data_IF_570197287547
#
_entry.id   IF_570197287547
#
_cell.length_a   1.000
_cell.length_b   1.000
_cell.length_c   1.000
_cell.angle_alpha   90.00
_cell.angle_beta   90.00
_cell.angle_gamma   90.00
#
_symmetry.space_group_name_H-M   'P 1'
#
loop_
_entity.id
_entity.type
_entity.pdbx_description
1 polymer ?
#
# COMPACT_ATOMS: atom_id res chain seq x y z
N UNK A 1 6.71 -19.43 75.82
CA UNK A 1 6.03 -18.34 75.14
C UNK A 1 6.80 -18.29 73.65
N UNK A 2 6.44 -19.23 72.45
CA UNK A 2 7.41 -18.34 71.36
C UNK A 2 6.35 -17.71 70.70
N UNK A 3 7.37 -16.90 70.72
CA UNK A 3 6.77 -15.36 69.83
C UNK A 3 6.91 -15.73 68.14
N UNK A 4 5.91 -16.12 67.05
CA UNK A 4 5.91 -16.66 65.63
C UNK A 4 6.11 -15.02 65.23
N UNK A 5 7.06 -14.86 64.57
CA UNK A 5 7.30 -13.67 63.47
C UNK A 5 6.43 -14.24 61.96
N UNK A 6 5.42 -13.74 62.17
CA UNK A 6 4.67 -13.41 60.40
C UNK A 6 5.44 -12.73 59.33
N UNK A 7 6.57 -12.97 58.99
CA UNK A 7 7.25 -11.95 57.42
C UNK A 7 5.95 -12.00 56.75
N UNK A 8 5.13 -10.90 56.56
CA UNK A 8 4.17 -10.49 55.26
C UNK A 8 5.39 -10.29 54.34
N UNK A 9 5.77 -10.96 52.83
CA UNK A 9 6.15 -10.48 52.01
C UNK A 9 4.67 -9.87 51.19
N UNK A 10 5.39 -8.20 50.98
CA UNK A 10 4.49 -7.63 50.35
C UNK A 10 4.99 -7.76 48.87
N UNK A 11 4.52 -8.18 48.14
CA UNK A 11 5.16 -7.88 46.53
C UNK A 11 4.63 -6.65 46.11
N UNK A 12 6.05 -6.01 45.32
CA UNK A 12 6.30 -4.46 45.54
C UNK A 12 5.10 -3.94 44.43
N UNK A 13 4.32 -3.22 44.91
CA UNK A 13 3.62 -2.14 43.99
C UNK A 13 3.86 -1.41 42.89
N UNK A 14 4.81 -1.52 42.58
CA UNK A 14 5.68 -0.86 41.65
C UNK A 14 6.02 -1.42 40.18
N UNK A 15 6.16 -2.60 40.58
CA UNK A 15 5.88 -3.99 39.41
C UNK A 15 4.85 -3.55 38.58
N UNK A 16 3.22 -3.82 39.21
CA UNK A 16 2.28 -3.68 38.77
C UNK A 16 1.94 -2.33 37.96
N UNK A 17 2.43 -1.45 38.41
CA UNK A 17 2.18 -0.12 38.25
C UNK A 17 3.38 0.14 36.20
N UNK A 18 4.80 -0.20 36.40
CA UNK A 18 5.06 -0.39 35.07
C UNK A 18 4.86 -1.13 34.08
N UNK A 19 4.22 -2.69 34.32
CA UNK A 19 3.36 -3.53 33.72
C UNK A 19 2.42 -3.43 33.16
N UNK A 20 1.45 -1.80 33.91
CA UNK A 20 0.38 -1.45 33.27
C UNK A 20 0.85 0.08 32.39
N UNK A 21 1.23 0.36 32.90
CA UNK A 21 2.07 1.55 32.25
C UNK A 21 2.70 1.18 30.42
N UNK A 22 3.41 0.12 30.54
CA UNK A 22 3.78 -0.50 29.35
C UNK A 22 2.61 -1.37 28.70
N UNK A 23 1.65 -2.27 29.19
CA UNK A 23 0.63 -2.64 28.23
C UNK A 23 -0.58 -1.27 27.71
N UNK A 24 -0.79 -0.09 28.66
CA UNK A 24 -1.15 1.03 27.77
C UNK A 24 -0.53 1.71 26.92
N UNK A 25 0.37 1.57 26.70
CA UNK A 25 1.87 2.46 25.62
C UNK A 25 1.68 1.29 24.81
N UNK A 26 1.52 0.03 24.61
CA UNK A 26 1.30 -1.14 23.41
C UNK A 26 -0.20 -0.98 23.22
N UNK A 27 -1.09 -0.74 23.77
CA UNK A 27 -2.26 -1.00 22.99
C UNK A 27 -2.65 0.13 22.29
N UNK A 28 -2.23 1.76 22.99
CA UNK A 28 -2.07 2.93 22.10
C UNK A 28 -1.50 2.62 20.72
N UNK A 29 0.05 2.16 21.02
CA UNK A 29 0.70 1.61 19.41
C UNK A 29 0.22 0.92 18.62
N UNK A 30 -0.64 -0.25 18.90
CA UNK A 30 -1.00 -1.40 18.27
C UNK A 30 -2.57 -0.45 17.47
N UNK A 31 -3.45 0.09 18.33
CA UNK A 31 -4.24 0.78 17.62
C UNK A 31 -4.25 1.71 17.01
N UNK A 32 -3.32 2.67 16.89
CA UNK A 32 -2.66 3.51 15.34
C UNK A 32 -2.15 2.97 14.55
N UNK A 33 -1.15 1.77 14.80
CA UNK A 33 -0.59 1.09 13.92
C UNK A 33 -1.60 0.25 12.98
N UNK A 34 -3.22 -0.22 13.68
CA UNK A 34 -3.65 -1.21 12.72
C UNK A 34 -4.54 0.16 11.87
N UNK A 35 -4.93 1.42 12.62
CA UNK A 35 -5.58 2.19 11.40
C UNK A 35 -4.86 2.76 10.31
N UNK A 36 -3.46 2.85 10.94
CA UNK A 36 -2.40 3.48 9.63
C UNK A 36 -2.31 1.63 8.77
N UNK A 37 -2.35 0.43 9.38
CA UNK A 37 -1.65 -0.24 8.25
C UNK A 37 -3.14 -0.60 7.38
N UNK A 38 -4.31 -0.43 8.11
CA UNK A 38 -5.84 -0.57 6.66
C UNK A 38 -5.34 0.27 5.58
N UNK A 39 -5.28 1.51 6.07
CA UNK A 39 -5.05 3.10 5.33
C UNK A 39 -4.24 2.44 4.29
N UNK A 40 -2.90 2.48 4.50
CA UNK A 40 -1.83 1.74 3.71
C UNK A 40 -2.49 0.76 2.77
N UNK A 41 -3.29 -0.40 3.22
CA UNK A 41 -3.28 -1.45 2.35
C UNK A 41 -4.73 -1.04 1.45
N UNK A 42 -5.23 -0.23 2.14
CA UNK A 42 -6.59 0.08 1.43
C UNK A 42 -6.02 1.05 -0.21
N UNK A 43 -5.35 1.54 -0.05
CA UNK A 43 -4.57 2.56 -0.82
C UNK A 43 -3.85 1.95 -1.78
N UNK A 44 -3.09 0.60 -1.43
CA UNK A 44 -2.78 -0.26 -2.67
C UNK A 44 -3.57 -0.70 -3.55
N UNK A 45 -5.17 -1.07 -2.44
CA UNK A 45 -6.22 -1.89 -3.58
C UNK A 45 -6.32 -1.37 -4.65
N UNK A 46 -6.60 -0.29 -5.55
CA UNK A 46 -6.58 -0.09 -6.89
C UNK A 46 -5.25 -0.58 -7.92
N UNK A 47 -3.87 -0.37 -7.41
CA UNK A 47 -2.87 -0.47 -7.95
C UNK A 47 -2.76 -2.03 -8.50
N UNK A 48 -3.06 -2.85 -7.18
CA UNK A 48 -2.79 -4.34 -6.93
C UNK A 48 -4.01 -5.15 -7.67
N UNK A 49 -5.45 -4.40 -7.70
CA UNK A 49 -6.36 -4.75 -8.55
C UNK A 49 -6.57 -4.68 -9.62
N UNK A 50 -6.36 -3.63 -10.65
CA UNK A 50 -5.98 -2.91 -11.76
C UNK A 50 -4.68 -3.51 -12.64
N UNK A 51 -3.61 -3.48 -12.20
CA UNK A 51 -2.44 -3.41 -12.86
C UNK A 51 -1.34 -4.68 -12.17
N UNK A 52 -1.43 -5.09 -10.60
CA UNK A 52 -0.73 -5.88 -10.15
C UNK A 52 -0.72 -7.34 -11.01
N UNK A 53 0.82 -7.92 -10.93
CA UNK A 53 1.15 -9.18 -11.18
C UNK A 53 0.19 -10.29 -10.29
N UNK A 54 0.28 -11.46 -10.55
CA UNK A 54 0.06 -12.68 -9.88
C UNK A 54 0.61 -12.61 -8.38
N UNK A 55 1.85 -12.40 -8.44
CA UNK A 55 3.33 -12.01 -7.39
C UNK A 55 2.58 -10.98 -6.71
N UNK A 56 2.46 -9.59 -6.90
CA UNK A 56 2.07 -8.47 -6.26
C UNK A 56 0.87 -8.60 -5.54
N UNK A 57 -0.21 -9.54 -6.58
CA UNK A 57 -1.31 -10.29 -5.35
C UNK A 57 -1.44 -10.98 -4.14
N UNK A 58 -0.45 -11.89 -4.33
CA UNK A 58 -0.01 -12.87 -3.72
C UNK A 58 0.54 -12.23 -2.22
N UNK A 59 1.75 -11.24 -2.20
CA UNK A 59 2.10 -10.54 -1.51
C UNK A 59 1.28 -9.42 -0.86
N UNK A 60 0.20 -9.00 -1.71
CA UNK A 60 -1.04 -7.94 -1.10
C UNK A 60 -2.12 -8.66 -0.36
N UNK A 61 -2.32 -10.38 -0.76
CA UNK A 61 -3.03 -11.48 0.42
C UNK A 61 -2.42 -11.49 1.42
N UNK A 62 -1.03 -11.84 1.35
CA UNK A 62 -0.26 -12.21 2.85
C UNK A 62 0.00 -10.93 3.34
N UNK A 63 0.07 -9.88 3.70
CA UNK A 63 -0.57 -8.47 3.83
C UNK A 63 -1.50 -8.32 4.86
N UNK A 64 -2.39 -8.77 4.12
CA UNK A 64 -4.22 -8.77 4.40
C UNK A 64 -4.54 -9.63 5.73
N UNK A 65 -3.60 -11.07 5.31
CA UNK A 65 -3.71 -12.21 6.35
C UNK A 65 -3.32 -11.56 7.73
N UNK A 66 -1.77 -11.19 7.51
CA UNK A 66 -1.19 -10.57 9.01
C UNK A 66 -1.85 -9.44 9.32
N UNK A 67 -2.54 -8.54 8.76
CA UNK A 67 -3.49 -7.50 9.17
C UNK A 67 -4.42 -7.84 10.06
N UNK A 68 -5.66 -8.69 9.56
CA UNK A 68 -6.23 -9.88 9.94
C UNK A 68 -5.72 -10.48 11.22
N UNK A 69 -4.48 -11.40 11.35
CA UNK A 69 -3.97 -12.04 12.45
C UNK A 69 -3.58 -10.49 13.44
N UNK A 70 -3.27 -9.74 12.96
CA UNK A 70 -2.72 -8.68 14.28
C UNK A 70 -3.38 -8.24 14.83
N UNK A 71 -5.58 -7.66 14.32
CA UNK A 71 -6.40 -7.42 14.88
C UNK A 71 -6.83 -8.87 15.89
N UNK A 72 -6.68 -9.98 15.17
CA UNK A 72 -7.51 -11.15 15.89
C UNK A 72 -6.70 -11.14 17.34
N UNK A 73 -5.17 -11.19 17.49
CA UNK A 73 -4.49 -11.05 18.62
C UNK A 73 -4.52 -9.60 19.31
N UNK A 74 -4.71 -8.42 18.88
CA UNK A 74 -5.44 -7.40 19.65
C UNK A 74 -6.80 -7.46 20.24
N UNK A 75 -7.98 -8.19 19.72
CA UNK A 75 -9.19 -8.10 19.76
C UNK A 75 -8.70 -9.50 21.55
N UNK A 76 -7.67 -10.34 21.14
CA UNK A 76 -7.78 -10.97 21.88
C UNK A 76 -6.71 -10.48 23.72
N UNK A 77 -6.43 -9.25 23.47
CA UNK A 77 -5.28 -8.94 24.72
C UNK A 77 -3.98 -9.43 24.27
N UNK A 78 -4.00 -10.10 23.67
CA UNK A 78 -2.55 -10.05 23.11
C UNK A 78 -1.52 -9.04 22.74
N UNK A 79 -1.19 -8.27 23.22
CA UNK A 79 -0.73 -6.95 22.86
C UNK A 79 0.69 -7.07 22.60
N UNK A 80 1.38 -8.10 23.12
CA UNK A 80 2.73 -8.24 22.75
C UNK A 80 2.77 -8.45 21.31
N UNK A 81 2.41 -10.20 21.01
CA UNK A 81 2.08 -10.58 19.66
C UNK A 81 1.55 -10.13 18.90
N UNK A 82 0.58 -9.36 18.49
CA UNK A 82 -0.16 -8.78 18.13
C UNK A 82 1.04 -6.94 17.72
N UNK A 83 1.63 -6.15 18.93
CA UNK A 83 3.00 -5.53 18.20
C UNK A 83 3.93 -6.07 17.24
N UNK A 84 4.25 -7.41 17.49
CA UNK A 84 5.26 -8.31 16.50
C UNK A 84 4.32 -8.52 15.64
N UNK A 85 3.19 -8.77 15.04
CA UNK A 85 2.34 -9.26 13.85
C UNK A 85 2.12 -7.32 13.00
N UNK A 86 1.98 -6.70 13.75
CA UNK A 86 1.48 -5.39 13.25
C UNK A 86 3.06 -4.91 12.61
N UNK A 87 4.18 -5.49 13.24
CA UNK A 87 5.62 -5.35 12.77
C UNK A 87 5.76 -5.80 11.63
N UNK A 88 5.72 -6.85 11.29
CA UNK A 88 5.57 -7.93 10.13
C UNK A 88 4.73 -7.33 9.29
N UNK A 89 3.51 -6.75 9.44
CA UNK A 89 2.60 -6.27 8.17
C UNK A 89 3.21 -4.89 7.76
N UNK A 90 3.92 -4.50 8.63
CA UNK A 90 4.49 -2.82 8.05
C UNK A 90 5.52 -3.63 6.90
N UNK A 91 6.45 -4.72 7.35
CA UNK A 91 7.75 -5.16 6.76
C UNK A 91 7.46 -5.41 5.27
N UNK A 92 5.94 -6.27 5.80
CA UNK A 92 5.91 -6.89 4.22
C UNK A 92 5.05 -5.69 3.37
N UNK A 93 4.31 -4.82 3.90
CA UNK A 93 3.99 -3.37 2.95
C UNK A 93 5.57 -2.70 2.42
N UNK A 94 6.45 -2.66 3.47
CA UNK A 94 7.38 -2.11 2.74
C UNK A 94 8.14 -2.68 1.51
N UNK A 95 8.09 -3.99 1.52
CA UNK A 95 8.57 -4.78 -0.27
C UNK A 95 7.44 -4.16 -0.64
N UNK A 96 5.91 -4.66 -0.70
CA UNK A 96 5.42 -4.12 -1.73
C UNK A 96 5.16 -2.81 -2.35
N UNK A 97 5.36 -1.91 -1.63
CA UNK A 97 5.14 -0.56 -1.71
C UNK A 97 6.31 -0.17 -2.80
N UNK A 98 7.54 -0.39 -2.43
CA UNK A 98 8.87 -0.51 -3.07
C UNK A 98 8.97 -1.06 -4.31
N UNK A 99 8.53 -2.15 -4.34
CA UNK A 99 8.41 -2.97 -5.87
C UNK A 99 7.44 -2.46 -6.68
N UNK A 100 6.50 -1.96 -6.11
CA UNK A 100 5.19 -1.40 -7.73
C UNK A 100 5.79 -0.38 -7.49
N UNK A 101 6.12 0.95 -6.92
CA UNK A 101 6.96 2.28 -7.35
C UNK A 101 8.17 2.26 -8.07
N UNK A 102 9.10 1.15 -8.14
CA UNK A 102 10.12 0.68 -8.81
C UNK A 102 9.46 -0.04 -10.58
N UNK A 103 8.92 -0.90 -10.31
CA UNK A 103 8.06 -1.08 -11.41
C UNK A 103 7.38 -0.22 -11.98
N UNK A 104 6.76 0.68 -11.57
CA UNK A 104 5.76 2.24 -11.88
C UNK A 104 6.90 3.49 -12.52
N UNK A 105 7.21 3.32 -11.63
CA UNK A 105 8.70 4.52 -12.47
C UNK A 105 9.58 4.39 -13.51
N UNK A 106 10.22 2.51 -13.61
CA UNK A 106 10.54 2.30 -14.86
C UNK A 106 9.60 2.55 -15.99
N UNK A 107 8.33 2.04 -16.12
CA UNK A 107 6.91 2.59 -16.90
C UNK A 107 6.91 3.43 -17.10
N UNK A 108 6.61 4.44 -16.30
CA UNK A 108 6.15 5.96 -17.04
C UNK A 108 6.98 6.55 -17.48
N UNK A 109 8.50 6.37 -17.22
CA UNK A 109 9.81 6.92 -17.62
C UNK A 109 9.73 6.74 -18.74
N UNK A 110 9.61 5.91 -19.39
CA UNK A 110 9.63 5.29 -20.81
C UNK A 110 8.69 5.23 -21.86
N UNK A 111 7.41 5.89 -20.86
CA UNK A 111 5.89 6.28 -21.54
C UNK A 111 6.64 7.46 -21.65
N UNK A 112 6.39 8.34 -20.88
CA UNK A 112 7.39 9.98 -20.71
C UNK A 112 8.69 10.18 -21.75
N UNK A 113 9.49 9.15 -21.84
CA UNK A 113 10.53 9.55 -23.16
C UNK A 113 9.95 9.13 -24.34
N UNK A 114 9.24 8.39 -24.93
CA UNK A 114 8.58 7.91 -25.84
C UNK A 114 7.34 9.41 -26.20
N UNK A 115 6.58 9.46 -25.84
CA UNK A 115 5.74 10.86 -25.74
C UNK A 115 7.02 12.05 -26.27
N UNK A 116 7.53 12.02 -25.32
CA UNK A 116 8.39 13.60 -25.23
C UNK A 116 8.82 13.53 -26.80
N UNK A 117 9.38 12.52 -27.62
CA UNK A 117 9.91 12.48 -28.72
C UNK A 117 8.81 13.15 -29.83
N UNK A 118 7.83 12.82 -29.19
CA UNK A 118 6.22 13.57 -30.37
C UNK A 118 6.24 14.94 -30.00
N UNK A 119 6.14 15.21 -28.74
CA UNK A 119 6.02 16.41 -28.14
C UNK A 119 6.60 17.92 -28.45
N UNK A 120 8.30 17.05 -28.37
CA UNK A 120 9.46 17.91 -29.09
C UNK A 120 9.10 18.86 -30.33
N UNK A 121 8.30 17.95 -31.29
CA UNK A 121 8.27 18.29 -32.61
C UNK A 121 7.10 18.73 -32.88
N UNK A 122 6.09 19.07 -32.15
CA UNK A 122 4.61 19.50 -32.26
C UNK A 122 5.02 21.17 -31.48
N UNK A 123 4.41 22.13 -31.92
CA UNK A 123 4.03 23.22 -31.42
C UNK A 123 3.37 23.58 -30.25
N UNK A 124 2.62 22.83 -29.99
CA UNK A 124 1.52 23.34 -29.19
C UNK A 124 1.86 23.04 -27.25
N UNK A 125 1.43 24.07 -26.90
CA UNK A 125 1.70 24.22 -25.28
C UNK A 125 0.97 23.66 -24.61
N UNK A 126 0.10 23.06 -24.93
CA UNK A 126 -0.40 22.09 -23.57
C UNK A 126 0.23 20.57 -23.66
N UNK A 127 0.07 19.89 -24.16
CA UNK A 127 1.35 18.65 -24.59
C UNK A 127 2.68 18.83 -24.01
N UNK A 128 2.72 19.93 -24.25
CA UNK A 128 4.69 20.63 -23.54
C UNK A 128 4.56 21.11 -22.01
N UNK A 129 3.32 21.18 -21.73
CA UNK A 129 3.29 21.26 -20.02
C UNK A 129 2.62 19.93 -19.89
N UNK A 130 1.90 19.60 -20.33
CA UNK A 130 1.85 18.38 -19.50
C UNK A 130 2.70 17.21 -19.74
N UNK A 131 3.92 17.16 -20.26
CA UNK A 131 5.28 16.70 -20.75
C UNK A 131 6.11 16.92 -18.98
N UNK A 132 6.42 18.57 -18.48
CA UNK A 132 7.08 19.06 -17.79
C UNK A 132 6.24 18.01 -16.30
N UNK A 133 5.03 18.82 -16.52
CA UNK A 133 3.86 17.97 -14.97
C UNK A 133 4.64 16.60 -14.90
N UNK A 134 4.53 15.67 -16.00
CA UNK A 134 4.70 14.39 -15.64
C UNK A 134 6.14 14.07 -15.32
N UNK A 135 6.95 14.72 -15.50
CA UNK A 135 8.82 14.68 -14.93
C UNK A 135 8.75 14.76 -14.02
N UNK A 136 7.79 16.03 -13.45
CA UNK A 136 8.03 16.67 -12.26
C UNK A 136 7.64 15.58 -11.57
N UNK A 137 6.59 15.32 -11.28
CA UNK A 137 5.93 14.38 -10.77
C UNK A 137 6.74 13.55 -10.61
N UNK A 138 6.88 12.39 -11.33
CA UNK A 138 8.17 11.00 -11.53
C UNK A 138 9.39 11.64 -10.95
N UNK A 139 9.83 12.77 -10.76
CA UNK A 139 11.14 13.36 -10.44
C UNK A 139 10.66 13.14 -8.39
N UNK A 140 10.22 13.88 -8.58
CA UNK A 140 9.71 13.84 -6.59
C UNK A 140 9.26 12.35 -6.34
N UNK A 141 8.44 11.74 -6.85
CA UNK A 141 8.40 10.45 -6.66
C UNK A 141 9.48 9.53 -6.45
N UNK A 142 10.20 9.57 -6.93
CA UNK A 142 12.06 9.00 -7.33
C UNK A 142 12.41 9.18 -6.13
N UNK A 143 12.61 10.62 -5.65
CA UNK A 143 13.35 11.33 -4.60
C UNK A 143 12.53 11.00 -3.09
N UNK A 144 11.43 10.67 -3.28
CA UNK A 144 11.03 10.20 -1.63
C UNK A 144 11.20 8.44 -1.83
N UNK A 145 11.49 7.93 -2.67
CA UNK A 145 11.26 6.97 -2.65
C UNK A 145 12.98 6.25 -1.94
N UNK A 146 14.10 6.93 -3.04
CA UNK A 146 15.03 6.82 -2.08
C UNK A 146 15.14 7.51 -0.59
N UNK A 147 14.57 8.82 -0.45
CA UNK A 147 14.44 9.33 1.25
C UNK A 147 13.95 7.79 2.28
N UNK A 148 12.93 7.25 1.91
CA UNK A 148 12.56 5.97 2.26
C UNK A 148 13.40 4.66 2.06
N UNK A 149 14.15 4.61 1.40
CA UNK A 149 15.01 3.52 0.68
C UNK A 149 16.26 3.49 2.20
N UNK A 150 16.61 4.95 1.71
CA UNK A 150 17.75 5.71 3.26
C UNK A 150 17.11 5.72 4.60
N UNK A 151 15.76 5.51 5.29
CA UNK A 151 15.11 5.43 5.85
C UNK A 151 15.91 4.24 7.16
N UNK A 152 16.30 4.45 8.15
CA UNK A 152 16.29 3.40 9.11
C UNK A 152 15.56 2.16 8.78
N UNK A 153 16.02 1.45 8.67
CA UNK A 153 15.22 -0.26 8.95
C UNK A 153 13.50 -0.05 9.90
N UNK A 154 14.60 0.02 11.35
CA UNK A 154 13.26 0.08 12.12
C UNK A 154 12.13 1.25 12.42
N UNK A 155 12.31 2.58 11.42
CA UNK A 155 11.50 3.05 11.16
C UNK A 155 10.38 3.54 10.08
N UNK A 156 10.00 1.66 10.40
CA UNK A 156 9.04 1.25 9.14
C UNK A 156 7.40 2.30 8.99
N UNK A 157 7.01 2.96 9.94
CA UNK A 157 6.05 3.66 9.72
C UNK A 157 6.20 5.30 8.82
N UNK A 158 7.15 5.98 9.01
CA UNK A 158 8.17 6.82 8.28
C UNK A 158 8.47 6.57 7.03
N UNK A 159 8.91 5.35 6.83
CA UNK A 159 9.30 4.72 5.52
C UNK A 159 7.67 3.75 4.93
N UNK A 160 7.05 4.06 5.36
CA UNK A 160 5.19 3.54 4.83
C UNK A 160 4.72 4.99 4.32
N UNK A 161 4.76 5.94 4.98
CA UNK A 161 4.43 7.36 4.60
C UNK A 161 5.09 8.03 3.56
N UNK A 162 6.91 7.90 3.57
CA UNK A 162 7.20 8.33 2.10
C UNK A 162 6.94 7.43 1.59
N UNK A 163 6.94 6.31 1.35
CA UNK A 163 6.06 5.21 0.31
C UNK A 163 5.12 5.52 -0.77
N UNK A 164 4.32 6.00 0.30
CA UNK A 164 2.50 6.09 0.15
C UNK A 164 2.74 7.54 -0.87
N UNK A 165 3.10 8.32 -0.52
CA UNK A 165 3.26 9.86 -1.07
C UNK A 165 4.37 9.67 -2.43
N UNK A 166 5.13 8.83 -2.37
CA UNK A 166 5.83 8.47 -3.56
C UNK A 166 4.79 7.95 -4.71
N UNK A 167 3.74 6.69 -4.32
CA UNK A 167 3.16 6.38 -5.19
C UNK A 167 1.78 6.91 -5.31
N UNK A 168 1.65 8.37 -4.97
CA UNK A 168 0.24 8.95 -4.68
C UNK A 168 1.22 10.23 -6.01
N UNK A 169 2.15 10.70 -5.45
CA UNK A 169 3.28 11.51 -6.37
C UNK A 169 3.02 10.37 -7.90
N UNK A 170 3.05 9.22 -7.95
CA UNK A 170 3.49 8.34 -9.56
C UNK A 170 2.04 8.26 -10.23
N UNK A 171 0.90 7.60 -8.89
CA UNK A 171 0.06 7.75 -9.61
C UNK A 171 -0.19 9.73 -10.65
N UNK A 172 0.04 10.24 -10.25
CA UNK A 172 -0.12 11.66 -10.88
C UNK A 172 0.46 11.99 -11.81
N UNK A 173 2.03 11.50 -12.02
CA UNK A 173 2.75 11.50 -12.75
C UNK A 173 2.17 10.51 -14.58
N UNK A 174 1.32 9.54 -14.00
CA UNK A 174 0.78 8.24 -14.85
C UNK A 174 0.06 9.24 -15.54
N UNK A 175 -1.45 10.18 -14.76
CA UNK A 175 -2.33 10.81 -15.15
C UNK A 175 -2.05 11.76 -16.62
N UNK A 176 -0.91 12.49 -16.42
CA UNK A 176 -0.11 13.00 -17.38
C UNK A 176 0.32 12.12 -18.85
N UNK A 177 0.75 10.92 -18.37
CA UNK A 177 1.16 10.21 -19.52
C UNK A 177 -0.48 9.90 -20.31
N UNK A 178 -1.35 9.66 -19.38
CA UNK A 178 -2.94 9.19 -20.29
C UNK A 178 -3.13 10.02 -20.98
N UNK A 179 -3.49 11.64 -20.36
CA UNK A 179 -3.43 12.58 -20.96
C UNK A 179 -2.69 13.35 -22.68
N UNK A 180 -0.94 12.63 -22.72
CA UNK A 180 -0.62 12.55 -23.44
C UNK A 180 -1.01 11.57 -24.53
N UNK A 181 -1.08 10.37 -23.77
CA UNK A 181 -1.29 9.32 -25.19
C UNK A 181 -2.61 9.53 -25.48
N UNK A 182 -3.71 9.85 -25.04
CA UNK A 182 -5.06 10.74 -25.68
C UNK A 182 -4.62 11.49 -26.44
N UNK A 183 -3.94 12.57 -26.76
CA UNK A 183 -2.98 13.59 -27.67
C UNK A 183 -2.27 12.95 -28.93
N UNK A 184 -1.81 12.26 -28.59
CA UNK A 184 -1.06 11.17 -29.43
C UNK A 184 -0.76 9.74 -30.08
N UNK A 185 -1.52 9.45 -29.45
CA UNK A 185 -2.17 7.60 -29.59
C UNK A 185 -3.71 7.28 -29.56
N UNK A 186 -4.42 8.46 -29.64
CA UNK A 186 -5.77 8.08 -30.06
C UNK A 186 -5.88 7.27 -31.32
N UNK A 187 -6.96 6.64 -31.88
CA UNK A 187 -7.88 6.24 -33.11
C UNK A 187 -7.98 7.41 -33.57
N UNK A 188 -8.90 8.31 -32.75
CA UNK A 188 -9.91 9.69 -32.94
C UNK A 188 -9.48 10.75 -32.34
N UNK A 189 -9.77 11.94 -33.26
CA UNK A 189 -9.03 13.37 -32.62
C UNK A 189 -10.33 13.13 -31.19
N UNK A 190 -9.34 13.50 -29.52
CA UNK A 190 -9.88 13.80 -28.22
C UNK A 190 -10.50 14.89 -28.61
N UNK A 191 -11.42 15.56 -27.89
CA UNK A 191 -12.06 16.76 -27.25
C UNK A 191 -12.64 16.41 -25.73
N UNK A 192 -11.96 16.07 -24.65
CA UNK A 192 -12.65 16.32 -23.52
C UNK A 192 -13.34 17.32 -23.15
N UNK A 193 -14.62 17.69 -23.42
CA UNK A 193 -15.25 18.52 -22.62
C UNK A 193 -15.17 19.28 -21.25
N UNK A 194 -14.32 18.27 -20.37
CA UNK A 194 -13.69 18.25 -19.04
C UNK A 194 -12.40 17.22 -18.72
N UNK A 195 -11.33 17.78 -18.07
CA UNK A 195 -10.59 17.22 -17.68
C UNK A 195 -10.59 16.53 -16.36
N UNK A 196 -12.23 16.14 -16.17
CA UNK A 196 -12.41 15.28 -15.03
C UNK A 196 -12.08 14.20 -15.11
N UNK A 197 -12.63 13.02 -14.05
CA UNK A 197 -12.58 11.89 -14.20
C UNK A 197 -13.59 10.93 -15.81
N UNK A 198 -15.10 11.30 -15.59
CA UNK A 198 -15.77 11.26 -16.19
C UNK A 198 -15.68 11.53 -17.46
N UNK A 199 -14.86 12.70 -17.74
CA UNK A 199 -14.88 13.36 -18.80
C UNK A 199 -13.32 12.68 -19.61
N UNK A 200 -12.46 12.38 -18.90
CA UNK A 200 -11.01 11.52 -19.42
C UNK A 200 -11.88 10.15 -19.79
N UNK A 201 -12.46 9.69 -18.91
CA UNK A 201 -12.72 8.13 -19.17
C UNK A 201 -13.64 7.92 -20.07
N UNK A 202 -14.69 8.71 -20.43
CA UNK A 202 -15.55 8.83 -21.62
C UNK A 202 -14.73 9.51 -22.59
N UNK A 203 -13.89 9.86 -22.74
CA UNK A 203 -12.62 9.96 -24.21
C UNK A 203 -11.84 9.00 -24.20
N UNK A 204 -11.30 7.98 -23.06
CA UNK A 204 -10.61 6.91 -23.30
C UNK A 204 -11.72 5.68 -23.95
N UNK A 205 -12.99 5.66 -23.41
CA UNK A 205 -13.67 4.95 -24.06
C UNK A 205 -14.26 4.95 -25.76
N UNK A 206 -14.34 6.20 -25.79
CA UNK A 206 -14.13 6.96 -27.52
C UNK A 206 -13.37 7.10 -28.35
N UNK A 207 -12.15 7.31 -28.21
CA UNK A 207 -11.11 7.91 -28.53
C UNK A 207 -9.70 6.93 -28.91
N UNK A 208 -9.78 6.56 -27.91
CA UNK A 208 -8.50 5.47 -27.37
C UNK A 208 -9.21 3.74 -27.75
N UNK A 209 -10.36 3.78 -28.40
CA UNK A 209 -10.73 2.76 -28.36
C UNK A 209 -10.05 0.99 -28.74
N UNK A 210 -9.00 1.21 -29.44
CA UNK A 210 -8.47 -0.16 -29.85
C UNK A 210 -7.49 -0.98 -28.11
N UNK A 211 -7.35 0.35 -27.32
CA UNK A 211 -6.61 0.34 -26.08
C UNK A 211 -7.65 0.18 -25.02
N UNK A 212 -8.96 0.67 -24.51
CA UNK A 212 -9.69 1.03 -24.06
C UNK A 212 -9.33 0.45 -22.54
N UNK A 213 -9.11 -0.83 -22.48
CA UNK A 213 -9.34 -1.33 -21.24
C UNK A 213 -7.86 -1.27 -20.40
N UNK A 214 -6.94 -1.00 -21.14
CA UNK A 214 -5.16 -0.54 -20.77
C UNK A 214 -5.61 0.65 -20.09
N UNK A 215 -6.11 1.54 -20.55
CA UNK A 215 -6.21 3.12 -20.26
C UNK A 215 -6.64 3.59 -19.55
N UNK A 216 -8.23 2.57 -19.30
CA UNK A 216 -9.35 2.59 -18.19
C UNK A 216 -8.63 2.02 -16.99
N UNK A 217 -8.36 1.00 -17.29
CA UNK A 217 -7.18 0.82 -16.01
C UNK A 217 -6.22 1.54 -15.10
N UNK A 218 -5.33 1.56 -15.90
CA UNK A 218 -5.19 3.10 -15.46
C UNK A 218 -5.29 4.22 -14.98
N UNK A 219 -6.54 4.92 -15.68
CA UNK A 219 -7.06 5.77 -15.22
C UNK A 219 -7.85 5.92 -13.93
N UNK A 220 -8.58 4.74 -13.65
CA UNK A 220 -8.92 4.02 -12.38
C UNK A 220 -8.06 4.68 -11.84
N UNK A 221 -6.57 3.40 -11.79
CA UNK A 221 -5.45 3.47 -10.78
C UNK A 221 -5.21 4.49 -10.31
N UNK A 222 -5.18 5.71 -11.06
CA UNK A 222 -5.10 6.95 -10.92
C UNK A 222 -5.61 7.95 -9.79
N UNK A 223 -6.74 7.66 -9.78
CA UNK A 223 -7.90 8.41 -8.82
C UNK A 223 -8.20 6.66 -7.76
N UNK A 224 -7.24 6.22 -7.29
CA UNK A 224 -7.43 4.97 -6.12
C UNK A 224 -8.51 4.36 -6.69
N UNK A 225 -9.48 4.24 -7.22
CA UNK A 225 -10.46 3.54 -8.00
C UNK A 225 -9.98 1.63 -8.43
N UNK A 226 -11.20 0.82 -8.42
CA UNK A 226 -10.98 -0.03 -9.00
C UNK A 226 -11.78 -0.64 -10.33
N UNK A 227 -11.25 -0.98 -11.04
CA UNK A 227 -11.77 -1.02 -12.77
C UNK A 227 -13.08 -1.79 -13.02
N UNK A 228 -12.76 -3.09 -12.37
CA UNK A 228 -13.97 -4.19 -12.55
C UNK A 228 -14.66 -4.26 -11.64
N UNK A 229 -14.79 -3.43 -10.09
CA UNK A 229 -15.36 -3.61 -8.83
C UNK A 229 -14.82 -4.86 -7.76
N UNK A 230 -13.79 -5.48 -8.50
CA UNK A 230 -13.33 -6.43 -7.59
C UNK A 230 -12.51 -5.64 -6.65
N UNK A 231 -12.79 -5.47 -5.42
CA UNK A 231 -11.97 -4.78 -4.05
C UNK A 231 -11.14 -6.26 -3.62
N UNK A 232 -9.93 -6.47 -4.15
CA UNK A 232 -9.46 -7.56 -3.05
C UNK A 232 -8.81 -7.25 -1.78
N UNK A 233 -9.03 -6.43 -1.13
CA UNK A 233 -8.74 -5.60 0.08
C UNK A 233 -10.21 -6.46 0.78
N UNK A 234 -11.55 -5.96 0.65
CA UNK A 234 -12.83 -6.53 0.80
C UNK A 234 -12.38 -8.12 0.79
N UNK A 235 -12.46 -8.82 0.18
CA UNK A 235 -12.27 -10.17 -0.27
C UNK A 235 -11.59 -10.84 0.47
N UNK A 236 -10.00 -10.52 0.58
CA UNK A 236 -9.09 -11.37 1.52
C UNK A 236 -9.29 -10.61 2.48
N UNK A 237 -10.42 -9.54 3.36
CA UNK A 237 -10.37 -9.40 4.82
C UNK A 237 -11.70 -9.96 5.08
N UNK A 238 -12.62 -10.83 4.31
CA UNK A 238 -13.52 -11.15 4.45
C UNK A 238 -13.57 -12.58 4.86
N UNK A 239 -12.53 -13.37 3.82
CA UNK A 239 -12.31 -15.07 3.83
C UNK A 239 -10.67 -14.89 4.25
N UNK A 240 -9.99 -14.64 5.01
CA UNK A 240 -7.94 -14.53 4.93
C UNK A 240 -7.38 -15.66 4.73
N UNK A 241 -8.04 -16.84 4.88
CA UNK A 241 -7.68 -18.08 4.93
C UNK A 241 -6.38 -18.58 5.61
N UNK A 242 -5.83 -17.88 6.97
CA UNK A 242 -5.17 -17.67 7.68
C UNK A 242 -4.45 -19.00 7.78
N UNK A 243 -4.61 -20.34 7.40
CA UNK A 243 -3.64 -21.30 7.77
C UNK A 243 -3.07 -21.18 6.50
N UNK A 244 -3.16 -20.64 5.21
CA UNK A 244 -1.93 -20.31 4.70
C UNK A 244 -0.92 -19.42 5.28
N UNK A 245 -0.96 -19.02 6.07
CA UNK A 245 0.44 -18.15 7.42
C UNK A 245 1.11 -19.64 7.51
N UNK A 246 0.87 -20.64 7.63
CA UNK A 246 1.66 -21.95 8.09
C UNK A 246 2.57 -22.39 6.49
N UNK A 247 2.22 -22.07 5.76
CA UNK A 247 3.15 -21.94 4.23
C UNK A 247 4.16 -20.99 4.44
N UNK A 248 5.18 -21.11 3.77
CA UNK A 248 5.92 -19.92 3.61
C UNK A 248 6.02 -19.10 2.33
N UNK A 249 5.80 -17.73 2.22
CA UNK A 249 5.69 -17.20 0.88
C UNK A 249 6.93 -16.78 0.61
N UNK A 250 7.17 -17.58 -0.90
CA UNK A 250 8.74 -17.78 -1.21
C UNK A 250 9.82 -17.27 0.13
N UNK A 251 10.79 -16.83 -0.16
CA UNK A 251 11.80 -16.09 0.75
C UNK A 251 11.45 -14.53 1.74
N UNK A 252 10.39 -14.50 1.23
CA UNK A 252 10.16 -13.12 1.65
C UNK A 252 9.30 -13.14 3.13
N UNK A 253 8.02 -14.25 3.59
CA UNK A 253 7.57 -14.62 4.91
C UNK A 253 7.91 -16.23 5.36
N UNK A 254 8.52 -15.81 6.43
CA UNK A 254 8.78 -17.27 6.52
C UNK A 254 7.55 -18.32 7.40
N UNK A 255 7.21 -19.43 7.13
CA UNK A 255 6.02 -20.00 8.08
C UNK A 255 6.31 -19.76 9.03
N UNK A 256 5.32 -19.67 10.18
CA UNK A 256 5.72 -19.87 11.54
C UNK A 256 4.45 -20.48 11.94
N UNK A 257 4.71 -21.22 12.90
CA UNK A 257 4.03 -22.08 13.84
C UNK A 257 2.74 -21.48 14.86
N UNK A 258 1.48 -21.89 13.99
CA UNK A 258 0.22 -20.83 14.65
C UNK A 258 0.02 -22.17 15.71
N UNK A 259 0.02 -21.69 16.87
CA UNK A 259 -0.38 -22.34 18.38
C UNK A 259 -1.57 -22.27 17.94
N UNK A 260 -2.34 -23.26 17.37
CA UNK A 260 -3.85 -23.58 17.70
C UNK A 260 -3.87 -24.03 19.21
N UNK A 261 -4.31 -22.61 19.81
CA UNK A 261 -5.10 -22.67 20.92
C UNK A 261 -6.87 -23.77 20.60
N UNK A 262 -6.67 -24.99 20.32
CA UNK A 262 -8.18 -25.40 20.41
C UNK A 262 -8.81 -25.45 21.35
N UNK A 263 -9.60 -24.51 21.12
CA UNK A 263 -10.94 -24.17 22.15
C UNK A 263 -11.28 -25.38 22.35
N UNK A 264 -10.96 -25.99 23.65
CA UNK A 264 -11.69 -27.30 24.04
C UNK A 264 -13.05 -26.49 24.31
N UNK A 265 -14.30 -27.20 23.31
CA UNK A 265 -15.43 -27.09 23.37
C UNK A 265 -15.72 -28.09 24.47
#
# INVERSE_FOLDING_TARGET
>A
MGITICVALSLPCSIFADYASNSATHLVRVERGLKTNEFLIRALNSSISNLGSESDKALYKRVVQHHVETNQLYFQFDLERSYSELKRTQDLLVILYSDLIEAGNKTIRSELNSLGQQVVRGTEAKPKKHLELGYRELAVAEQKKIIADNTRPYLQTIKLELLYESLKLLKQSRKYVVLLSMEYLSDFPPDPEKEDFLGILNEINRAMFSRKDEFAKIHFDNYFYTYSGENLYDTYWRNPALEELEKPLSDIDPAYSRTRKNAKR
#
